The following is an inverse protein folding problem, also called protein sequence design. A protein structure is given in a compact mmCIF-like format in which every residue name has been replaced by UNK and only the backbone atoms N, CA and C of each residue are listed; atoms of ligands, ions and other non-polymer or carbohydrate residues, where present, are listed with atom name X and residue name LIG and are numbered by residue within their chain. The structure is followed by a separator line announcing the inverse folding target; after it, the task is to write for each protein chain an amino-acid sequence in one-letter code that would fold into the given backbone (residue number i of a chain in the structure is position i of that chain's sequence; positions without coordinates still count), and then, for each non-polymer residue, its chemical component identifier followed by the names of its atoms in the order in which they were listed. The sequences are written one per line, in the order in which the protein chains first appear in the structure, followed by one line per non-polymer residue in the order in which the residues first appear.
data_IF_260449420222
#
_entry.id   IF_260449420222
#
_cell.length_a   1.000
_cell.length_b   1.000
_cell.length_c   1.000
_cell.angle_alpha   90.00
_cell.angle_beta   90.00
_cell.angle_gamma   90.00
#
_symmetry.space_group_name_H-M   'P 1'
#
loop_
_entity.id
_entity.type
_entity.pdbx_description
1 polymer ?
#
# COMPACT_ATOMS: atom_id res chain seq x y z
N UNK A 1 19.84 -16.76 5.37
CA UNK A 1 19.19 -15.36 5.24
C UNK A 1 18.32 -15.12 5.99
N UNK A 2 18.74 -13.63 6.77
CA UNK A 2 17.93 -13.51 7.66
C UNK A 2 16.40 -12.79 7.49
N UNK A 3 15.96 -13.78 7.49
CA UNK A 3 13.84 -13.59 7.02
C UNK A 3 13.33 -12.47 7.91
N UNK A 4 14.11 -12.45 9.08
CA UNK A 4 13.63 -11.78 10.50
C UNK A 4 13.51 -10.10 10.05
N UNK A 5 14.84 -9.53 9.61
CA UNK A 5 14.85 -8.60 9.70
C UNK A 5 14.46 -8.02 8.27
N UNK A 6 14.61 -8.82 7.08
CA UNK A 6 13.73 -8.63 6.16
C UNK A 6 12.00 -8.29 6.46
N UNK A 7 11.24 -9.39 7.19
CA UNK A 7 10.27 -8.90 7.62
C UNK A 7 9.74 -7.31 7.84
N UNK A 8 10.94 -7.00 8.97
CA UNK A 8 10.45 -6.24 9.71
C UNK A 8 10.72 -4.87 8.80
N UNK A 9 11.74 -4.58 8.32
CA UNK A 9 11.91 -3.93 7.20
C UNK A 9 10.70 -3.71 6.13
N UNK A 10 9.90 -4.84 5.71
CA UNK A 10 8.91 -4.91 4.55
C UNK A 10 7.52 -4.25 5.41
N UNK A 11 7.19 -4.61 6.96
CA UNK A 11 6.35 -4.60 7.83
C UNK A 11 6.35 -2.78 7.70
N UNK A 12 7.61 -2.26 8.29
CA UNK A 12 7.97 -0.69 8.19
C UNK A 12 7.29 0.14 7.07
N UNK A 13 8.01 -0.64 5.69
CA UNK A 13 7.24 0.17 4.38
C UNK A 13 5.82 0.12 4.25
N UNK A 14 5.15 -0.95 4.22
CA UNK A 14 4.05 -1.19 3.87
C UNK A 14 3.21 0.10 4.73
N UNK A 15 3.54 -0.10 6.43
CA UNK A 15 2.74 0.76 7.29
C UNK A 15 2.92 2.25 6.95
N UNK A 16 4.15 2.67 6.31
CA UNK A 16 4.64 3.76 5.37
C UNK A 16 3.46 4.22 4.71
N UNK A 17 3.34 2.94 3.60
CA UNK A 17 2.50 3.20 2.81
C UNK A 17 0.80 3.51 3.43
N UNK A 18 0.17 3.13 4.04
CA UNK A 18 -1.04 3.13 4.63
C UNK A 18 -0.72 4.64 5.56
N UNK A 19 -0.24 4.78 6.66
CA UNK A 19 -0.01 6.26 6.71
C UNK A 19 0.58 7.78 5.99
N UNK A 20 0.97 7.29 4.57
CA UNK A 20 0.83 8.21 3.61
C UNK A 20 -0.21 8.41 2.62
N UNK A 21 -0.99 9.41 2.62
CA UNK A 21 -2.11 9.62 1.89
C UNK A 21 -2.03 10.48 0.81
N UNK A 22 -0.73 10.60 0.57
CA UNK A 22 -0.17 11.34 -0.68
C UNK A 22 -0.02 11.14 -1.82
N UNK A 23 -0.46 11.51 -3.11
CA UNK A 23 0.11 10.94 -4.50
C UNK A 23 -0.80 9.33 -4.68
N UNK A 24 -1.71 8.59 -3.91
CA UNK A 24 -2.95 8.16 -3.96
C UNK A 24 -4.12 8.50 -4.50
N UNK A 25 -4.02 7.99 -5.63
CA UNK A 25 -5.30 8.44 -6.74
C UNK A 25 -6.40 6.99 -7.00
N UNK A 26 -7.45 7.28 -6.16
CA UNK A 26 -8.45 6.33 -6.54
C UNK A 26 -8.91 5.84 -7.74
N UNK A 27 -9.06 4.59 -7.59
CA UNK A 27 -9.45 3.81 -8.29
C UNK A 27 -10.82 3.50 -8.70
N UNK A 28 -11.17 2.70 -7.03
CA UNK A 28 -12.68 2.33 -7.53
C UNK A 28 -12.89 2.54 -5.90
N UNK A 29 -14.38 2.86 -5.63
CA UNK A 29 -14.77 3.04 -4.33
C UNK A 29 -16.11 1.94 -4.31
N UNK A 30 -16.54 1.30 -3.33
CA UNK A 30 -17.76 0.31 -3.17
C UNK A 30 -18.25 0.44 -1.59
N UNK A 31 -19.29 0.60 -1.43
CA UNK A 31 -19.88 1.20 -0.07
C UNK A 31 -18.77 1.14 1.30
N UNK A 32 -18.19 0.09 1.27
CA UNK A 32 -17.28 -0.47 2.28
C UNK A 32 -15.86 -0.31 2.08
N UNK A 33 -15.52 -0.11 1.07
CA UNK A 33 -13.98 -0.54 0.43
C UNK A 33 -13.66 0.51 -0.56
N UNK A 34 -13.10 1.15 -0.29
CA UNK A 34 -11.63 1.94 -1.58
C UNK A 34 -10.53 1.46 -1.63
N UNK A 35 -10.56 1.50 -3.04
CA UNK A 35 -9.01 0.98 -3.61
C UNK A 35 -8.36 2.30 -4.74
N UNK A 36 -7.43 2.50 -4.07
CA UNK A 36 -6.47 3.60 -4.50
C UNK A 36 -5.28 2.77 -5.21
N UNK A 37 -4.36 3.51 -6.32
CA UNK A 37 -3.46 3.23 -7.02
C UNK A 37 -2.63 4.38 -6.97
N UNK A 38 -1.09 3.98 -6.90
CA UNK A 38 0.09 4.61 -6.94
C UNK A 38 1.26 3.84 -7.40
N UNK A 39 2.08 4.70 -8.26
CA UNK A 39 3.27 4.64 -9.19
C UNK A 39 4.44 3.92 -7.81
N UNK A 40 4.29 2.65 -8.14
CA UNK A 40 5.75 1.95 -7.70
C UNK A 40 7.08 2.65 -7.69
N UNK A 41 7.79 2.38 -6.50
CA UNK A 41 8.92 2.69 -6.43
C UNK A 41 10.14 1.61 -6.55
N UNK A 42 9.39 0.51 -6.23
CA UNK A 42 10.25 -0.80 -6.39
C UNK A 42 10.27 -1.45 -7.77
N UNK A 43 9.38 -1.44 -8.40
CA UNK A 43 9.48 -2.00 -9.81
C UNK A 43 8.24 -1.35 -10.65
N UNK A 44 8.79 -1.74 -12.10
CA UNK A 44 7.94 -0.59 -12.96
C UNK A 44 6.47 -1.08 -13.25
N UNK A 45 5.51 -0.39 -12.48
CA UNK A 45 4.03 -0.80 -12.12
C UNK A 45 3.74 0.17 -11.12
N UNK A 46 2.30 -0.18 -10.72
CA UNK A 46 1.00 0.53 -10.14
C UNK A 46 1.13 -0.47 -8.67
N UNK A 47 1.52 0.03 -7.28
CA UNK A 47 1.13 -0.19 -6.07
C UNK A 47 -0.87 -0.10 -5.80
N UNK A 48 -1.24 -0.92 -5.32
CA UNK A 48 -2.62 -1.32 -4.87
C UNK A 48 -2.76 -1.09 -3.57
N UNK A 49 -3.22 -0.39 -2.57
CA UNK A 49 -3.84 -0.40 -1.88
C UNK A 49 -5.65 -0.33 -1.81
N UNK A 50 -5.78 -1.55 -0.65
CA UNK A 50 -7.33 -1.41 -0.77
C UNK A 50 -7.51 -1.17 1.02
N UNK A 51 -8.82 -0.09 1.58
CA UNK A 51 -8.84 0.35 2.27
C UNK A 51 -10.24 -0.11 2.94
N UNK A 52 -10.55 -1.01 3.70
CA UNK A 52 -12.25 -1.18 3.97
C UNK A 52 -12.49 -1.33 5.39
N UNK A 53 -13.92 -0.49 5.74
CA UNK A 53 -14.39 -0.65 7.36
C UNK A 53 -15.17 -2.24 6.74
N UNK A 54 -15.06 -3.05 8.41
CA UNK A 54 -15.50 -4.21 8.44
C UNK A 54 -16.53 -3.93 9.63
#
# INVERSE_FOLDING_TARGET
MDYKAIAQQTAEQVLAYNQDLSGWKLIKSSKKVTVSSKTSRIFHGNLYRVEGII
#
